data_IF_655526501107
#
_entry.id   IF_655526501107
#
_cell.length_a   1.000
_cell.length_b   1.000
_cell.length_c   1.000
_cell.angle_alpha   90.00
_cell.angle_beta   90.00
_cell.angle_gamma   90.00
#
_symmetry.space_group_name_H-M   'P 1'
#
loop_
_entity.id
_entity.type
_entity.pdbx_description
1 polymer ?
#
# COMPACT_ATOMS: atom_id res chain seq x y z
N UNK A 1 2.83 14.93 19.80
CA UNK A 1 1.66 14.07 19.65
C UNK A 1 1.48 12.60 19.67
N UNK A 2 0.81 11.98 20.48
CA UNK A 2 1.44 10.44 20.90
C UNK A 2 0.35 9.48 19.81
N UNK A 3 0.97 8.76 19.23
CA UNK A 3 0.17 7.93 18.18
C UNK A 3 0.03 6.59 19.08
N UNK A 4 -1.05 6.29 19.61
CA UNK A 4 -1.26 4.96 20.15
C UNK A 4 -1.63 4.09 19.29
N UNK A 5 -0.69 3.22 18.64
CA UNK A 5 -1.27 2.00 17.66
C UNK A 5 -1.10 1.20 18.91
N UNK A 6 -2.77 0.42 19.02
CA UNK A 6 -2.33 -1.06 19.63
C UNK A 6 -2.35 -1.87 18.86
N UNK A 7 -1.72 -2.81 18.60
CA UNK A 7 -0.92 -3.46 17.99
C UNK A 7 -1.09 -4.52 19.12
N UNK A 8 -2.30 -5.84 18.46
CA UNK A 8 -2.49 -7.20 19.33
C UNK A 8 -0.99 -7.64 19.13
N UNK A 9 0.14 -8.24 20.26
CA UNK A 9 0.99 -8.44 19.99
C UNK A 9 1.16 -10.16 20.34
N UNK A 10 1.77 -10.82 19.16
CA UNK A 10 2.04 -12.04 19.35
C UNK A 10 3.05 -12.49 19.64
N UNK A 11 3.68 -13.49 20.07
CA UNK A 11 5.06 -13.86 20.48
C UNK A 11 5.85 -13.60 19.72
N UNK A 12 7.22 -12.83 19.81
CA UNK A 12 8.22 -12.69 19.08
C UNK A 12 9.36 -13.65 20.10
N UNK A 13 10.08 -14.44 18.59
CA UNK A 13 11.17 -15.17 18.99
C UNK A 13 11.73 -15.19 17.22
N UNK A 14 12.87 -14.09 17.31
CA UNK A 14 14.11 -14.35 16.90
C UNK A 14 14.80 -12.97 16.93
N UNK A 15 15.68 -12.73 17.96
CA UNK A 15 16.89 -12.00 18.16
C UNK A 15 18.03 -12.46 17.27
N UNK A 16 17.87 -11.57 15.59
CA UNK A 16 18.91 -11.33 15.04
C UNK A 16 18.62 -9.62 14.46
N UNK A 17 19.59 -9.07 14.31
CA UNK A 17 19.28 -7.48 13.71
C UNK A 17 19.11 -7.90 12.28
N UNK A 18 18.40 -7.87 12.23
CA UNK A 18 17.64 -7.53 10.77
C UNK A 18 17.49 -6.26 10.66
N UNK A 19 17.93 -5.40 10.02
CA UNK A 19 17.38 -4.06 9.69
C UNK A 19 15.95 -4.12 9.35
N UNK A 20 15.66 -3.32 10.12
CA UNK A 20 14.07 -3.43 9.82
C UNK A 20 13.39 -2.84 8.83
N UNK A 21 12.33 -3.50 8.27
CA UNK A 21 11.87 -2.54 6.58
C UNK A 21 11.59 -1.09 7.13
N UNK A 22 10.96 -1.06 8.62
CA UNK A 22 10.78 0.28 8.92
C UNK A 22 12.35 1.40 8.52
N UNK A 23 13.11 0.90 8.70
CA UNK A 23 14.47 1.83 8.69
C UNK A 23 14.39 2.06 7.30
N UNK A 24 14.19 1.01 6.14
CA UNK A 24 14.11 1.18 4.83
C UNK A 24 13.00 2.19 4.67
N UNK A 25 11.92 2.11 4.66
CA UNK A 25 10.89 3.30 4.60
C UNK A 25 11.36 4.41 5.01
N UNK A 26 11.84 4.51 6.37
CA UNK A 26 11.86 5.86 6.72
C UNK A 26 13.03 6.87 5.68
N UNK A 27 13.85 5.80 5.56
CA UNK A 27 15.40 6.29 4.74
C UNK A 27 14.80 7.02 3.20
N UNK A 28 13.73 5.98 2.52
CA UNK A 28 12.66 6.56 1.67
C UNK A 28 12.08 7.57 1.67
N UNK A 29 11.45 8.05 2.58
CA UNK A 29 10.64 8.99 3.16
C UNK A 29 11.46 10.56 3.41
N UNK A 30 12.92 10.16 3.60
CA UNK A 30 14.01 11.49 4.16
C UNK A 30 14.21 11.93 2.74
N UNK A 31 14.16 10.67 1.60
CA UNK A 31 14.69 11.29 0.58
C UNK A 31 13.18 12.26 -0.28
N UNK A 32 12.05 12.07 0.18
CA UNK A 32 11.23 12.31 -0.95
C UNK A 32 10.44 13.85 -0.18
N UNK A 33 9.52 14.57 -1.27
CA UNK A 33 8.56 15.68 -0.60
C UNK A 33 7.08 15.58 -0.37
N UNK A 34 6.98 16.62 0.96
CA UNK A 34 6.30 16.20 2.18
C UNK A 34 4.92 16.08 1.36
N UNK A 35 4.02 14.64 0.29
CA UNK A 35 2.68 14.34 0.60
C UNK A 35 2.31 12.97 1.64
N UNK A 36 1.73 13.49 2.44
CA UNK A 36 1.46 12.36 3.56
C UNK A 36 0.99 11.19 3.36
N UNK A 37 -0.15 11.73 2.44
CA UNK A 37 -1.41 10.19 1.40
C UNK A 37 -0.10 9.98 0.79
N UNK A 38 0.70 9.83 -0.11
CA UNK A 38 1.75 9.22 -0.78
C UNK A 38 2.09 8.24 0.14
N UNK A 39 3.01 9.00 0.98
CA UNK A 39 3.38 7.88 1.82
C UNK A 39 2.84 6.83 2.85
N UNK A 40 1.54 6.90 2.82
CA UNK A 40 0.69 6.28 3.47
C UNK A 40 0.56 5.10 2.51
N UNK A 41 0.51 5.25 1.30
CA UNK A 41 0.32 4.37 0.12
C UNK A 41 1.70 3.69 0.07
N UNK A 42 2.80 3.86 -0.05
CA UNK A 42 3.94 3.21 0.15
C UNK A 42 3.94 2.51 0.91
N UNK A 43 3.89 2.88 2.25
CA UNK A 43 4.07 1.92 3.63
C UNK A 43 2.83 0.52 3.51
N UNK A 44 2.02 0.59 3.30
CA UNK A 44 1.07 0.10 2.88
C UNK A 44 1.48 -0.99 1.74
N UNK A 45 1.66 -0.52 0.69
CA UNK A 45 2.39 -1.82 -0.52
C UNK A 45 3.42 -2.10 0.11
N UNK A 46 4.57 -1.46 0.69
CA UNK A 46 5.50 -1.89 1.48
C UNK A 46 5.04 -3.22 2.71
N UNK A 47 4.53 -3.03 3.35
CA UNK A 47 3.80 -3.75 4.29
C UNK A 47 3.29 -5.12 3.45
N UNK A 48 2.76 -4.79 2.51
CA UNK A 48 1.95 -6.22 1.96
C UNK A 48 2.95 -6.53 1.59
N UNK A 49 3.77 -5.88 0.63
CA UNK A 49 5.10 -7.34 0.23
C UNK A 49 5.26 -7.82 1.30
N UNK A 50 6.01 -7.04 2.69
CA UNK A 50 6.60 -7.77 3.54
C UNK A 50 5.73 -9.24 4.06
N UNK A 51 4.71 -9.15 4.05
CA UNK A 51 3.90 -10.06 4.52
C UNK A 51 3.69 -11.31 3.22
N UNK A 52 3.99 -10.82 2.32
CA UNK A 52 3.72 -11.56 1.33
C UNK A 52 5.04 -11.48 -0.41
N UNK A 53 5.88 -12.33 0.37
CA UNK A 53 7.23 -12.02 0.10
C UNK A 53 7.42 -12.25 -1.31
N UNK A 54 8.01 -11.79 -2.47
CA UNK A 54 7.76 -12.13 -3.93
C UNK A 54 8.90 -13.29 -4.09
N UNK A 55 8.50 -14.14 -4.66
CA UNK A 55 9.06 -15.33 -4.72
C UNK A 55 10.08 -14.60 -6.35
N UNK A 56 11.46 -14.73 -6.33
CA UNK A 56 12.65 -14.10 -7.36
C UNK A 56 12.66 -14.97 -8.36
N UNK A 57 12.57 -16.44 -8.23
CA UNK A 57 12.41 -17.21 -9.62
C UNK A 57 11.44 -17.54 -10.37
N UNK A 58 10.30 -16.96 -9.55
CA UNK A 58 8.82 -16.82 -10.41
C UNK A 58 8.41 -15.39 -11.02
N UNK A 59 9.22 -14.47 -10.18
CA UNK A 59 8.45 -13.26 -10.40
C UNK A 59 8.61 -12.22 -11.80
N UNK A 60 7.28 -11.78 -12.17
CA UNK A 60 7.17 -11.22 -13.30
C UNK A 60 7.79 -9.72 -13.87
N UNK A 61 7.95 -9.53 -14.53
CA UNK A 61 9.03 -8.02 -14.38
C UNK A 61 7.73 -6.58 -13.95
N UNK A 62 6.43 -7.06 -13.89
CA UNK A 62 5.50 -6.08 -13.61
C UNK A 62 5.40 -6.60 -11.84
N UNK A 63 6.10 -7.43 -11.50
CA UNK A 63 5.78 -8.12 -9.77
C UNK A 63 7.61 -6.75 -9.34
N UNK A 64 8.41 -7.45 -9.65
CA UNK A 64 9.33 -7.09 -9.48
C UNK A 64 9.56 -4.88 -9.87
N UNK A 65 9.10 -4.43 -10.69
CA UNK A 65 8.63 -2.91 -11.04
C UNK A 65 7.87 -2.69 -9.64
N UNK A 66 7.23 -3.57 -8.79
CA UNK A 66 6.81 -2.90 -7.58
C UNK A 66 7.53 -2.52 -6.49
N UNK A 67 8.83 -2.41 -6.67
CA UNK A 67 9.82 -2.02 -5.94
C UNK A 67 10.10 -0.68 -6.63
N UNK A 68 9.68 0.34 -6.09
CA UNK A 68 10.46 1.67 -6.66
C UNK A 68 11.69 1.94 -6.15
N UNK A 69 12.22 1.19 -5.26
CA UNK A 69 14.13 1.96 -5.65
C UNK A 69 14.93 1.02 -7.00
N UNK A 70 14.07 -0.31 -7.56
CA UNK A 70 14.67 -0.71 -8.68
C UNK A 70 14.07 -0.17 -9.76
N UNK A 71 15.75 0.13 -10.91
CA UNK A 71 15.15 0.94 -11.46
C UNK A 71 14.68 -0.27 -13.34
N UNK A 72 14.36 -0.21 -13.91
CA UNK A 72 13.57 -0.75 -15.37
C UNK A 72 15.05 -2.12 -15.87
N UNK A 73 16.06 -1.19 -15.55
CA UNK A 73 17.77 -1.94 -16.32
C UNK A 73 18.19 -2.83 -15.39
N UNK A 74 17.79 -2.20 -13.69
CA UNK A 74 17.78 -3.71 -12.53
C UNK A 74 17.35 -4.66 -12.93
N UNK A 75 16.07 -4.23 -12.94
CA UNK A 75 14.61 -5.61 -13.20
C UNK A 75 15.12 -6.17 -14.32
N UNK A 76 15.19 -5.67 -15.56
CA UNK A 76 15.42 -6.36 -16.86
C UNK A 76 17.50 -7.43 -16.49
N UNK A 77 18.24 -7.12 -15.79
CA UNK A 77 19.10 -7.90 -15.11
C UNK A 77 19.00 -8.89 -14.88
N UNK A 78 17.85 -8.57 -13.30
CA UNK A 78 17.11 -10.22 -12.80
C UNK A 78 16.86 -11.15 -13.82
N UNK A 79 15.56 -10.47 -14.31
CA UNK A 79 15.08 -11.67 -14.86
C UNK A 79 16.19 -12.08 -16.41
N UNK A 80 17.06 -11.51 -16.64
CA UNK A 80 18.05 -11.94 -17.61
C UNK A 80 19.46 -12.92 -16.86
N UNK A 81 19.57 -12.79 -15.40
CA UNK A 81 20.67 -13.89 -14.68
C UNK A 81 19.43 -14.72 -14.20
N UNK A 82 18.25 -14.84 -14.36
CA UNK A 82 17.12 -15.83 -13.87
C UNK A 82 16.95 -16.95 -15.46
N UNK A 83 17.17 -16.24 -16.22
CA UNK A 83 16.91 -17.10 -17.51
C UNK A 83 18.06 -17.64 -18.14
N UNK A 84 19.43 -16.75 -17.99
CA UNK A 84 20.76 -16.97 -18.04
C UNK A 84 21.27 -18.80 -17.15
N UNK A 85 21.00 -18.19 -16.23
CA UNK A 85 21.94 -19.25 -14.59
C UNK A 85 20.79 -20.06 -14.28
N UNK A 86 19.58 -19.71 -14.74
CA UNK A 86 18.45 -20.51 -13.36
C UNK A 86 18.04 -19.99 -12.37
N UNK A 87 17.26 -20.71 -11.52
CA UNK A 87 16.61 -19.82 -10.09
C UNK A 87 18.05 -20.14 -9.34
N UNK A 88 18.07 -18.74 -8.60
CA UNK A 88 18.37 -18.19 -7.57
C UNK A 88 18.29 -19.21 -6.48
N UNK A 89 19.03 -19.62 -5.38
CA UNK A 89 18.92 -20.33 -4.37
C UNK A 89 18.92 -19.49 -2.76
N UNK A 90 19.75 -18.03 -3.09
CA UNK A 90 19.99 -17.12 -1.68
C UNK A 90 20.09 -15.92 -2.38
N UNK A 91 20.22 -15.17 -1.40
CA UNK A 91 20.31 -13.44 -1.29
C UNK A 91 21.62 -13.24 -2.18
N UNK A 92 22.85 -13.86 -1.61
CA UNK A 92 23.98 -13.94 -2.34
C UNK A 92 24.35 -13.45 -3.69
N UNK A 93 23.58 -14.68 -4.01
CA UNK A 93 23.37 -14.36 -5.90
C UNK A 93 22.73 -13.13 -6.51
N UNK A 94 21.91 -12.63 -5.62
CA UNK A 94 21.55 -11.20 -6.24
C UNK A 94 22.91 -10.05 -6.76
N UNK A 95 23.82 -10.68 -5.71
CA UNK A 95 24.80 -9.62 -5.74
C UNK A 95 25.70 -10.38 -7.15
N UNK A 96 25.80 -11.31 -8.42
CA UNK A 96 26.21 -11.34 -9.49
C UNK A 96 25.64 -10.52 -10.54
N UNK A 97 24.03 -10.57 -9.87
CA UNK A 97 23.28 -9.63 -11.16
C UNK A 97 24.35 -8.48 -11.25
N UNK A 98 24.23 -7.76 -12.23
CA UNK A 98 24.79 -6.78 -13.32
C UNK A 98 23.96 -5.31 -12.70
N UNK A 99 24.90 -4.45 -12.51
CA UNK A 99 24.58 -3.29 -11.58
C UNK A 99 23.40 -3.28 -10.13
N UNK A 100 23.79 -4.76 -9.37
CA UNK A 100 23.07 -4.80 -8.07
C UNK A 100 24.56 -4.31 -7.66
N UNK A 101 23.77 -3.68 -6.36
CA UNK A 101 24.90 -3.24 -5.29
C UNK A 101 24.64 -3.96 -3.82
N UNK A 102 25.10 -3.89 -2.87
CA UNK A 102 24.84 -4.79 -1.50
C UNK A 102 23.61 -3.55 -0.69
N UNK A 103 23.40 -2.37 -1.10
CA UNK A 103 22.06 -1.59 -0.53
C UNK A 103 20.93 -2.19 -0.79
N UNK A 104 20.87 -2.12 -2.11
CA UNK A 104 19.53 -2.60 -2.87
C UNK A 104 19.28 -3.85 -2.49
N UNK A 105 20.27 -4.80 -2.03
CA UNK A 105 19.78 -6.46 -2.01
C UNK A 105 19.72 -6.55 -0.58
N UNK A 106 19.88 -5.31 0.23
CA UNK A 106 19.20 -5.21 1.58
C UNK A 106 18.04 -4.48 1.66
N UNK A 107 17.74 -3.84 0.82
CA UNK A 107 16.30 -3.09 1.15
C UNK A 107 15.04 -4.26 -0.23
N UNK A 108 15.54 -5.22 -1.02
CA UNK A 108 15.18 -6.15 -1.19
C UNK A 108 14.58 -7.57 -0.48
N UNK A 109 15.82 -8.10 0.40
CA UNK A 109 15.50 -9.08 0.96
C UNK A 109 14.37 -9.44 1.93
N UNK A 110 13.79 -8.36 2.86
CA UNK A 110 12.68 -8.19 3.14
C UNK A 110 11.75 -8.64 2.19
N UNK A 111 11.54 -8.21 1.58
CA UNK A 111 10.24 -8.80 0.51
C UNK A 111 10.32 -9.60 -0.81
N UNK A 112 11.59 -10.76 -0.55
CA UNK A 112 11.85 -11.67 -1.35
C UNK A 112 12.19 -13.05 -0.74
N UNK A 113 11.70 -14.24 -1.54
CA UNK A 113 11.85 -15.61 -1.58
C UNK A 113 12.65 -16.22 -2.28
N UNK A 114 13.01 -17.18 -1.68
CA UNK A 114 13.58 -18.04 -2.83
C UNK A 114 13.61 -19.05 -3.55
N UNK A 115 11.93 -19.38 -2.98
CA UNK A 115 11.42 -20.70 -3.79
C UNK A 115 11.45 -21.71 -4.66
N UNK A 116 11.77 -22.85 -4.70
CA UNK A 116 12.00 -23.40 -6.01
C UNK A 116 10.55 -23.41 -6.26
N UNK A 117 10.49 -23.22 -8.35
CA UNK A 117 9.45 -22.70 -8.93
C UNK A 117 8.34 -23.84 -9.19
N UNK A 118 7.56 -24.73 -7.93
CA UNK A 118 6.68 -25.32 -8.04
C UNK A 118 5.25 -24.36 -8.56
N UNK A 119 5.14 -24.57 -10.37
CA UNK A 119 3.96 -24.14 -10.48
C UNK A 119 2.84 -24.39 -10.41
N UNK A 120 1.97 -24.12 -9.13
CA UNK A 120 0.88 -24.47 -9.17
C UNK A 120 0.02 -24.13 -10.54
N UNK A 121 -0.35 -24.38 -11.24
CA UNK A 121 -0.87 -24.19 -12.34
C UNK A 121 -2.28 -24.51 -12.18
N UNK A 122 -2.98 -24.83 -10.75
CA UNK A 122 -4.27 -24.55 -10.52
C UNK A 122 -5.09 -23.61 -10.59
N UNK A 123 -6.00 -23.29 -11.59
CA UNK A 123 -7.50 -22.63 -10.99
C UNK A 123 -8.09 -22.43 -10.15
N UNK A 124 -7.64 -21.54 -9.09
CA UNK A 124 -8.02 -21.56 -7.94
C UNK A 124 -9.86 -21.90 -7.67
N UNK A 125 -10.85 -22.54 -7.21
CA UNK A 125 -12.34 -22.76 -6.91
C UNK A 125 -12.68 -21.28 -5.57
N UNK A 126 -13.48 -21.04 -6.35
CA UNK A 126 -14.19 -19.89 -5.48
C UNK A 126 -13.75 -20.56 -3.68
N UNK A 127 -14.28 -21.75 -3.38
CA UNK A 127 -13.79 -22.35 -1.80
C UNK A 127 -12.82 -22.29 -1.68
N UNK A 128 -11.63 -22.90 -2.37
CA UNK A 128 -9.86 -22.95 -2.23
C UNK A 128 -9.73 -20.58 -1.80
N UNK A 129 -10.20 -20.44 -2.97
CA UNK A 129 -10.12 -18.57 -2.75
C UNK A 129 -10.53 -18.36 -1.53
N UNK A 130 -11.55 -18.40 -0.76
CA UNK A 130 -12.65 -18.43 0.37
C UNK A 130 -11.67 -18.81 1.83
N UNK A 131 -11.44 -20.23 1.64
CA UNK A 131 -10.83 -21.09 2.95
C UNK A 131 -9.49 -20.69 2.97
N UNK A 132 -8.33 -20.21 1.88
CA UNK A 132 -7.16 -19.90 2.06
C UNK A 132 -6.87 -18.42 2.07
N UNK A 133 -7.54 -17.86 1.57
CA UNK A 133 -7.44 -16.07 1.92
C UNK A 133 -7.37 -15.62 2.91
N UNK A 134 -6.12 -14.91 3.26
CA UNK A 134 -6.02 -13.81 4.23
C UNK A 134 -7.30 -12.84 4.65
N UNK A 135 -7.59 -12.80 5.63
CA UNK A 135 -8.35 -11.23 6.14
C UNK A 135 -7.47 -10.45 6.95
N UNK A 136 -7.74 -9.52 6.86
CA UNK A 136 -6.97 -8.80 7.91
C UNK A 136 -7.90 -7.18 7.80
N UNK A 137 -8.23 -6.97 9.14
CA UNK A 137 -9.17 -5.63 10.09
C UNK A 137 -8.16 -4.95 10.39
N UNK A 138 -8.14 -3.59 10.39
CA UNK A 138 -7.62 -2.78 10.93
C UNK A 138 -8.46 -1.97 11.17
N UNK A 139 -8.14 -0.90 12.40
CA UNK A 139 -9.02 0.27 12.75
C UNK A 139 -7.72 1.44 13.08
N UNK A 140 -7.68 2.53 13.14
CA UNK A 140 -7.16 3.92 13.59
C UNK A 140 -8.18 4.79 14.20
N UNK A 141 -7.55 5.20 15.62
CA UNK A 141 -8.26 6.08 16.33
C UNK A 141 -7.17 6.84 16.42
N UNK A 142 -7.60 8.91 16.18
CA UNK A 142 -6.72 9.44 16.55
C UNK A 142 -7.86 10.65 17.53
N UNK A 143 -6.87 10.69 18.81
CA UNK A 143 -8.11 11.53 20.34
C UNK A 143 -7.22 12.76 20.43
N UNK A 144 -7.51 13.73 20.09
CA UNK A 144 -6.72 14.91 20.51
C UNK A 144 -6.53 15.29 21.97
N UNK A 145 -5.83 15.23 22.40
CA UNK A 145 -5.66 15.94 23.88
C UNK A 145 -5.73 17.33 24.33
N UNK A 146 -6.23 18.05 22.88
CA UNK A 146 -6.99 19.64 23.25
C UNK A 146 -8.53 19.93 22.50
N UNK A 147 -8.85 20.86 23.10
CA UNK A 147 -10.23 21.27 22.95
C UNK A 147 -9.94 22.07 21.12
N UNK A 148 -9.75 20.99 20.07
CA UNK A 148 -10.11 22.09 19.01
C UNK A 148 -11.28 23.30 18.95
N UNK A 149 -10.65 24.59 17.79
CA UNK A 149 -11.11 25.68 18.00
C UNK A 149 -12.91 24.94 17.49
N UNK A 150 -13.42 24.47 16.94
CA UNK A 150 -14.72 24.39 16.82
C UNK A 150 -15.41 23.66 17.77
N UNK A 151 -15.23 23.18 18.86
CA UNK A 151 -15.60 22.63 20.43
C UNK A 151 -15.65 23.52 21.04
N UNK A 152 -14.95 25.22 20.89
CA UNK A 152 -15.26 26.00 21.90
C UNK A 152 -16.64 26.90 21.67
N UNK A 153 -16.77 27.27 23.05
CA UNK A 153 -18.22 28.34 23.06
C UNK A 153 -18.28 29.40 21.74
N UNK A 154 -19.13 28.98 20.85
CA UNK A 154 -19.34 29.99 19.93
C UNK A 154 -20.75 31.05 19.90
N UNK A 155 -20.78 32.76 19.87
CA UNK A 155 -21.88 33.09 19.93
C UNK A 155 -22.66 33.16 19.00
N UNK A 156 -24.05 33.61 19.40
CA UNK A 156 -24.75 33.43 18.42
C UNK A 156 -24.77 33.95 16.72
N UNK A 157 -24.16 35.22 17.52
CA UNK A 157 -23.77 36.55 15.93
C UNK A 157 -22.81 35.67 15.01
N UNK A 158 -21.97 35.09 15.49
CA UNK A 158 -20.70 34.29 14.67
C UNK A 158 -21.22 33.00 14.06
N UNK A 159 -21.99 32.09 14.76
CA UNK A 159 -22.67 31.28 14.27
C UNK A 159 -23.97 31.48 13.05
N UNK A 160 -24.38 32.79 13.24
CA UNK A 160 -24.84 33.08 12.17
C UNK A 160 -24.34 33.96 10.66
N UNK A 161 -22.96 34.18 11.02
CA UNK A 161 -21.86 34.53 9.80
C UNK A 161 -21.23 33.66 9.05
N UNK A 162 -21.07 32.31 10.27
CA UNK A 162 -20.45 31.29 9.67
C UNK A 162 -21.04 29.87 10.26
N UNK A 163 -21.87 28.94 9.70
CA UNK A 163 -22.80 28.20 10.07
C UNK A 163 -21.90 27.07 10.56
N UNK A 164 -20.83 26.88 9.44
CA UNK A 164 -19.92 25.86 9.36
C UNK A 164 -19.03 26.16 10.23
N UNK A 165 -18.43 26.70 11.46
CA UNK A 165 -17.67 27.39 12.59
C UNK A 165 -17.47 26.40 14.02
N UNK A 166 -18.96 25.67 13.59
CA UNK A 166 -19.33 24.52 15.20
C UNK A 166 -19.45 23.19 14.25
N UNK A 167 -18.29 22.54 14.81
CA UNK A 167 -18.34 20.62 14.93
C UNK A 167 -19.47 20.20 14.89
N UNK A 168 -20.22 18.72 14.50
CA UNK A 168 -21.28 18.55 14.82
C UNK A 168 -21.43 17.25 15.64
N UNK A 169 -20.08 16.76 15.38
CA UNK A 169 -19.80 15.23 15.65
C UNK A 169 -18.40 15.16 16.80
N UNK A 170 -18.18 13.99 17.48
CA UNK A 170 -17.00 13.96 18.35
C UNK A 170 -15.92 14.20 17.75
N UNK A 171 -14.78 14.62 18.59
CA UNK A 171 -13.50 15.58 18.16
C UNK A 171 -12.16 14.53 17.50
N UNK A 172 -12.27 13.32 17.67
CA UNK A 172 -11.52 11.68 17.37
C UNK A 172 -12.01 11.71 15.58
N UNK A 173 -11.05 11.34 15.14
CA UNK A 173 -11.13 10.73 14.00
C UNK A 173 -10.74 9.28 14.05
N UNK A 174 -11.38 8.26 13.35
CA UNK A 174 -11.34 7.09 13.35
C UNK A 174 -11.58 6.97 11.83
N UNK A 175 -10.76 5.25 11.35
CA UNK A 175 -11.01 4.29 10.37
C UNK A 175 -11.27 3.44 10.38
N UNK A 176 -11.89 2.48 9.78
CA UNK A 176 -12.05 0.94 9.65
C UNK A 176 -11.74 0.58 8.22
N UNK A 177 -10.90 -0.56 8.13
CA UNK A 177 -10.09 -1.06 7.01
C UNK A 177 -10.28 -2.71 6.81
N UNK A 178 -10.82 -3.14 5.93
CA UNK A 178 -10.78 -4.57 6.15
C UNK A 178 -10.71 -5.03 4.99
N UNK A 179 -9.39 -5.69 4.84
CA UNK A 179 -8.70 -6.53 3.31
C UNK A 179 -9.11 -8.06 3.67
N UNK A 180 -9.58 -8.61 2.07
CA UNK A 180 -9.21 -9.52 1.98
C UNK A 180 -8.26 -10.00 0.79
N UNK A 181 -6.91 -11.05 0.85
CA UNK A 181 -6.23 -11.47 -0.20
C UNK A 181 -6.19 -12.90 -0.42
N UNK A 182 -6.13 -13.12 -1.62
CA UNK A 182 -5.69 -14.78 -1.99
C UNK A 182 -4.73 -14.93 -3.06
N UNK A 183 -3.74 -15.10 -2.44
CA UNK A 183 -2.15 -14.81 -2.96
C UNK A 183 -2.23 -13.58 -3.95
N UNK A 184 -1.45 -13.27 -5.09
CA UNK A 184 -1.67 -12.08 -5.70
C UNK A 184 -3.02 -12.27 -6.85
N UNK A 185 -3.64 -12.90 -6.79
CA UNK A 185 -4.51 -13.25 -7.54
C UNK A 185 -6.16 -12.31 -7.40
N UNK A 186 -6.36 -12.42 -5.93
CA UNK A 186 -7.68 -11.86 -5.58
C UNK A 186 -7.66 -10.36 -5.09
N UNK A 187 -7.57 -9.68 -4.46
CA UNK A 187 -8.26 -8.62 -3.79
C UNK A 187 -9.27 -7.78 -3.10
N UNK A 188 -10.08 -7.86 -2.66
CA UNK A 188 -11.30 -7.35 -1.83
C UNK A 188 -10.79 -6.43 -0.52
N UNK A 189 -11.54 -5.09 -0.76
CA UNK A 189 -11.21 -4.38 0.32
C UNK A 189 -12.42 -3.28 0.23
N UNK A 190 -12.64 -2.65 2.02
CA UNK A 190 -13.27 -1.62 1.98
C UNK A 190 -12.29 -0.76 3.16
N UNK A 191 -12.10 0.71 2.68
CA UNK A 191 -12.13 1.15 3.82
C UNK A 191 -13.11 2.16 4.11
N UNK A 192 -13.09 2.54 5.28
CA UNK A 192 -14.27 3.81 5.51
C UNK A 192 -13.37 4.40 6.33
N UNK A 193 -14.15 5.89 6.68
CA UNK A 193 -13.20 7.04 7.33
C UNK A 193 -14.09 8.17 8.25
N UNK A 194 -14.14 8.45 8.48
CA UNK A 194 -14.68 10.06 9.77
C UNK A 194 -13.66 10.37 9.76
N UNK A 195 -13.83 12.01 9.86
CA UNK A 195 -13.11 13.19 10.14
C UNK A 195 -13.33 13.39 11.31
N UNK A 196 -12.52 14.14 11.70
CA UNK A 196 -12.92 14.50 13.77
C UNK A 196 -13.61 15.86 13.36
N UNK A 197 -14.95 15.97 13.64
CA UNK A 197 -15.42 17.00 13.95
C UNK A 197 -16.92 16.63 13.07
N UNK A 198 -17.01 15.69 12.21
CA UNK A 198 -18.13 14.94 11.49
C UNK A 198 -19.02 14.25 12.07
N UNK A 199 -20.57 14.36 12.16
CA UNK A 199 -21.55 13.64 12.47
C UNK A 199 -21.45 12.13 12.22
N UNK A 200 -21.42 11.12 12.84
CA UNK A 200 -21.22 10.14 12.71
C UNK A 200 -22.57 9.33 13.62
N UNK A 201 -23.63 8.76 12.45
CA UNK A 201 -25.04 8.18 12.91
C UNK A 201 -25.77 8.88 13.40
N UNK A 202 -25.62 10.40 12.77
CA UNK A 202 -26.30 11.80 13.97
C UNK A 202 -26.60 12.89 12.87
N UNK A 203 -27.80 13.61 13.18
CA UNK A 203 -27.97 14.52 12.11
C UNK A 203 -27.99 14.36 10.65
N UNK A 204 -27.16 15.13 10.32
CA UNK A 204 -27.21 14.90 8.56
C UNK A 204 -26.75 13.65 8.13
N UNK A 205 -25.75 13.44 8.89
CA UNK A 205 -25.40 12.21 8.08
C UNK A 205 -25.53 10.82 9.01
N UNK A 206 -26.76 9.73 8.30
CA UNK A 206 -27.26 8.84 9.13
C UNK A 206 -26.73 7.74 8.15
N UNK A 207 -25.61 7.71 7.62
CA UNK A 207 -24.71 6.48 6.61
C UNK A 207 -23.08 5.94 7.54
N UNK A 208 -23.12 7.06 8.77
CA UNK A 208 -21.91 6.57 9.66
C UNK A 208 -20.93 7.14 9.30
N UNK A 209 -19.83 6.44 8.21
CA UNK A 209 -18.71 7.15 7.45
C UNK A 209 -19.08 8.10 6.67
N UNK A 210 -18.35 9.24 6.60
CA UNK A 210 -18.66 9.96 5.13
C UNK A 210 -17.99 9.58 4.45
N UNK A 211 -16.78 9.08 4.61
CA UNK A 211 -16.43 8.17 3.27
C UNK A 211 -16.13 6.70 2.86
N UNK A 212 -16.26 5.74 1.87
CA UNK A 212 -16.18 4.82 1.68
C UNK A 212 -15.40 4.70 0.74
N UNK A 213 -14.29 3.46 0.75
CA UNK A 213 -13.87 3.32 -0.59
C UNK A 213 -13.47 1.68 -0.64
N UNK A 214 -14.86 0.94 -0.89
CA UNK A 214 -14.45 -0.45 -1.48
C UNK A 214 -13.34 -0.66 -3.10
N UNK A 215 -12.90 -1.87 -2.71
CA UNK A 215 -12.47 -1.65 -4.27
C UNK A 215 -12.23 -3.77 -4.80
N UNK A 216 -12.34 -4.24 -5.57
CA UNK A 216 -12.10 -5.35 -5.75
C UNK A 216 -10.83 -5.43 -6.93
N UNK A 217 -10.31 -6.17 -6.82
CA UNK A 217 -9.19 -6.65 -7.96
C UNK A 217 -9.02 -7.91 -7.95
N UNK A 218 -9.14 -8.78 -9.46
CA UNK A 218 -8.75 -9.98 -9.69
C UNK A 218 -7.48 -9.66 -10.73
N UNK A 219 -6.40 -11.06 -11.13
CA UNK A 219 -5.43 -11.16 -11.64
C UNK A 219 -5.35 -12.50 -12.04
N UNK A 220 -5.19 -12.53 -13.06
CA UNK A 220 -4.43 -13.79 -13.50
C UNK A 220 -5.30 -15.20 -13.63
N UNK A 221 -6.51 -15.09 -13.75
CA UNK A 221 -7.27 -16.22 -13.56
C UNK A 221 -8.00 -16.43 -14.81
N UNK A 222 -7.03 -17.31 -15.41
CA UNK A 222 -7.14 -17.99 -16.37
C UNK A 222 -7.26 -17.56 -17.60
N UNK A 223 -8.19 -16.63 -18.55
CA UNK A 223 -8.11 -15.93 -19.51
C UNK A 223 -8.16 -14.40 -19.32
N UNK A 224 -9.11 -13.92 -17.89
CA UNK A 224 -8.69 -12.97 -17.04
C UNK A 224 -7.70 -12.44 -16.80
N UNK A 225 -6.99 -11.61 -17.49
CA UNK A 225 -5.87 -10.37 -17.33
C UNK A 225 -5.81 -10.17 -15.62
N UNK A 226 -6.57 -8.80 -15.98
CA UNK A 226 -7.12 -7.81 -14.82
C UNK A 226 -8.61 -7.67 -14.54
N UNK A 227 -9.68 -7.61 -13.49
CA UNK A 227 -10.57 -7.11 -13.49
C UNK A 227 -10.25 -6.23 -12.05
N UNK A 228 -10.74 -5.12 -12.57
CA UNK A 228 -10.94 -3.59 -11.33
C UNK A 228 -12.20 -3.49 -11.34
N UNK A 229 -12.94 -3.04 -9.96
CA UNK A 229 -14.45 -2.96 -9.76
C UNK A 229 -13.74 -2.17 -8.79
N UNK A 230 -14.59 -0.81 -8.20
CA UNK A 230 -14.89 0.52 -7.09
C UNK A 230 -13.73 0.97 -7.40
N UNK A 231 -12.62 1.60 -6.24
CA UNK A 231 -11.82 2.21 -6.19
C UNK A 231 -10.28 1.88 -6.60
N UNK A 232 -9.78 2.09 -7.36
CA UNK A 232 -8.38 1.36 -8.00
C UNK A 232 -7.36 2.56 -9.02
N UNK A 233 -5.98 2.42 -8.61
CA UNK A 233 -5.67 3.17 -9.35
C UNK A 233 -4.68 2.20 -10.79
N UNK A 234 -4.64 3.21 -11.84
CA UNK A 234 -4.21 3.17 -13.24
C UNK A 234 -2.91 3.71 -12.92
N UNK A 235 -2.02 3.18 -13.70
CA UNK A 235 -0.54 3.73 -14.38
C UNK A 235 -0.49 3.35 -15.98
N UNK A 236 -0.29 3.50 -16.77
CA UNK A 236 0.12 3.19 -18.42
C UNK A 236 1.15 3.76 -18.83
N UNK A 237 2.17 3.12 -19.39
CA UNK A 237 2.87 3.82 -20.84
C UNK A 237 3.97 4.67 -19.61
N UNK A 238 4.83 5.90 -20.10
CA UNK A 238 5.53 6.68 -19.23
C UNK A 238 4.70 7.56 -17.56
N UNK A 239 3.33 6.92 -17.74
CA UNK A 239 2.79 7.48 -16.32
C UNK A 239 2.44 9.74 -16.88
N UNK A 240 2.34 9.71 -18.73
CA UNK A 240 1.92 10.85 -18.90
C UNK A 240 0.89 11.48 -18.85
N UNK A 241 0.03 10.37 -18.77
CA UNK A 241 -1.80 10.54 -18.89
C UNK A 241 -2.28 9.78 -18.04
N UNK A 242 -2.54 8.92 -17.44
CA UNK A 242 -2.55 7.80 -16.90
C UNK A 242 -1.45 7.57 -15.60
N UNK A 243 -1.63 8.02 -14.47
CA UNK A 243 -0.68 7.98 -13.65
C UNK A 243 -1.19 8.64 -12.59
N UNK A 244 -1.43 7.65 -11.31
CA UNK A 244 -2.22 7.62 -9.82
C UNK A 244 -1.00 7.07 -8.78
N UNK A 245 0.31 6.70 -9.82
CA UNK A 245 0.76 6.65 -8.45
C UNK A 245 1.78 7.02 -7.82
N UNK A 246 2.47 6.90 -6.82
CA UNK A 246 3.60 7.75 -6.11
C UNK A 246 4.59 7.73 -6.96
N UNK A 247 5.12 9.05 -6.49
CA UNK A 247 6.41 9.84 -7.11
C UNK A 247 7.38 9.69 -6.00
N UNK A 248 8.43 9.31 -5.49
CA UNK A 248 9.20 9.61 -5.04
C UNK A 248 10.38 10.73 -5.54
N UNK A 249 10.06 12.02 -4.98
CA UNK A 249 10.96 13.50 -5.46
C UNK A 249 11.50 13.99 -7.13
N UNK A 250 11.97 14.84 -6.86
CA UNK A 250 12.44 15.17 -8.15
C UNK A 250 13.44 14.63 -8.70
N UNK A 251 14.84 14.20 -7.90
CA UNK A 251 16.29 13.53 -7.94
C UNK A 251 15.99 11.94 -8.11
N UNK A 252 15.00 11.55 -7.74
CA UNK A 252 14.49 9.95 -7.85
C UNK A 252 13.27 10.01 -8.99
N UNK A 253 12.85 10.86 -9.59
CA UNK A 253 12.34 11.28 -10.58
C UNK A 253 12.96 10.58 -12.04
N UNK A 254 14.25 11.70 -11.86
CA UNK A 254 15.08 11.43 -12.98
C UNK A 254 15.92 10.06 -12.59
N UNK A 255 16.13 9.15 -11.83
CA UNK A 255 16.78 7.96 -11.93
C UNK A 255 15.52 7.10 -12.54
N UNK A 256 14.62 7.37 -12.42
CA UNK A 256 13.13 6.38 -12.43
C UNK A 256 12.28 7.10 -14.05
N UNK A 257 12.48 8.12 -14.84
CA UNK A 257 12.19 8.11 -15.77
C UNK A 257 12.95 7.02 -16.53
N UNK A 258 11.35 6.79 -17.36
CA UNK A 258 11.70 5.27 -18.21
C UNK A 258 10.71 4.70 -17.48
N UNK A 259 10.97 4.38 -16.15
CA UNK A 259 10.30 3.53 -15.72
C UNK A 259 8.51 3.35 -16.24
N UNK A 260 8.57 2.23 -16.90
CA UNK A 260 7.00 1.94 -17.92
C UNK A 260 6.14 0.74 -16.40
N UNK A 261 5.53 1.49 -15.74
CA UNK A 261 4.93 0.95 -14.13
C UNK A 261 3.78 1.05 -14.61
N UNK A 262 3.48 -0.14 -15.79
CA UNK A 262 2.16 -0.35 -16.37
C UNK A 262 1.09 -0.93 -15.58
N UNK A 263 -0.25 -0.63 -15.55
CA UNK A 263 -0.79 -1.96 -14.40
C UNK A 263 -1.87 -1.03 -13.64
N UNK A 264 -2.79 -1.86 -13.25
CA UNK A 264 -3.79 -2.01 -12.35
C UNK A 264 -3.40 -2.24 -11.03
N UNK A 265 -3.49 -0.91 -10.16
CA UNK A 265 -3.10 -1.56 -8.55
C UNK A 265 -5.04 -1.70 -7.67
N UNK A 266 -4.70 -1.75 -6.96
CA UNK A 266 -5.95 -1.44 -5.69
C UNK A 266 -5.73 -0.43 -4.97
N UNK A 267 -6.77 0.43 -4.29
CA UNK A 267 -6.71 1.46 -3.59
C UNK A 267 -7.41 1.60 -2.34
N UNK A 268 -6.73 1.80 -1.44
CA UNK A 268 -6.93 1.33 -0.42
C UNK A 268 -6.57 2.25 0.79
N UNK A 269 -6.51 3.41 0.06
CA UNK A 269 -6.24 4.95 1.44
C UNK A 269 -7.35 5.79 1.43
N UNK A 270 -7.27 6.32 2.20
CA UNK A 270 -8.08 7.28 2.80
C UNK A 270 -8.12 8.48 2.31
N UNK A 271 -7.70 8.59 1.15
CA UNK A 271 -7.56 9.87 0.38
C UNK A 271 -8.86 10.01 -0.40
N UNK A 272 -9.61 10.63 -0.23
CA UNK A 272 -10.70 11.23 -0.98
C UNK A 272 -11.05 11.59 -2.37
N UNK A 273 -9.42 11.83 -2.60
CA UNK A 273 -8.89 11.86 -4.48
C UNK A 273 -9.28 10.67 -4.97
N UNK A 274 -10.66 10.45 -5.35
CA UNK A 274 -11.07 9.20 -6.59
C UNK A 274 -10.46 9.42 -7.51
N UNK A 275 -9.65 8.38 -8.04
CA UNK A 275 -9.40 8.65 -9.82
C UNK A 275 -10.20 8.28 -10.53
N UNK A 276 -10.79 7.01 -10.36
CA UNK A 276 -11.92 5.77 -11.37
C UNK A 276 -13.16 5.92 -10.29
#
# INVERSE_FOLDING_TARGET
MLIACISVLFPVNNLYSQEKWEDIFERLVANGDENSSQWENLFEELTDLKEHPININTATKEQLEKFHFLSDRLVENILYYLYKYGPMLSDKELLMVQDMDIQTVRYLKPFITFQSSDKEKDKPNLKTIINHGKQELSTRLDIPFYTRKGYQPITSEELRENPNKRYLGYAFYHNFRYTFRYSDKVYVGLTAEKDAGEPFFTGKNQKGYDYYSPYLLIRDMGRLKALALGNYRLNYGYGLVMNTDFNMGKTTMISTMGNRKAGIKKHSSTNEYQYF
#
